data_IF_466211105126
#
_entry.id   IF_466211105126
#
_cell.length_a   1.000
_cell.length_b   1.000
_cell.length_c   1.000
_cell.angle_alpha   90.00
_cell.angle_beta   90.00
_cell.angle_gamma   90.00
#
_symmetry.space_group_name_H-M   'P 1'
#
loop_
_entity.id
_entity.type
_entity.pdbx_description
1 polymer ?
#
# COMPACT_ATOMS: atom_id res chain seq x y z
N UNK A 1 -22.43 9.26 -22.60
CA UNK A 1 -21.16 8.86 -21.66
C UNK A 1 -20.89 9.90 -20.72
N UNK A 2 -21.08 9.96 -19.56
CA UNK A 2 -20.32 10.64 -18.79
C UNK A 2 -19.16 10.59 -18.72
N UNK A 3 -18.33 11.73 -19.00
CA UNK A 3 -16.82 11.21 -18.82
C UNK A 3 -16.40 11.05 -17.04
N UNK A 4 -16.18 10.14 -16.81
CA UNK A 4 -15.87 9.33 -15.11
C UNK A 4 -14.27 10.27 -15.10
N UNK A 5 -14.13 10.85 -14.21
CA UNK A 5 -13.04 11.58 -13.56
C UNK A 5 -12.20 11.13 -12.95
N UNK A 6 -11.02 10.17 -13.25
CA UNK A 6 -10.45 9.46 -12.97
C UNK A 6 -9.19 10.12 -11.83
N UNK A 7 -8.46 10.03 -11.08
CA UNK A 7 -7.72 10.76 -10.11
C UNK A 7 -6.93 9.54 -9.35
N UNK A 8 -5.96 9.55 -9.30
CA UNK A 8 -3.90 8.85 -8.61
C UNK A 8 -4.02 9.99 -7.69
N UNK A 9 -3.42 9.14 -6.39
CA UNK A 9 -3.15 10.28 -5.54
C UNK A 9 -2.51 9.03 -4.13
N UNK A 10 -1.28 9.19 -4.35
CA UNK A 10 -0.17 8.61 -3.00
C UNK A 10 -0.90 8.46 -2.08
N UNK A 11 -0.84 7.09 -1.00
CA UNK A 11 -1.35 7.18 0.13
C UNK A 11 -0.33 8.52 0.94
N UNK A 12 -1.30 9.25 1.95
CA UNK A 12 -1.13 9.91 2.94
C UNK A 12 -1.27 10.33 4.06
N UNK A 13 -1.25 10.76 5.15
CA UNK A 13 -2.06 10.62 6.02
C UNK A 13 -3.30 11.25 5.93
N UNK A 14 -3.30 11.79 4.76
CA UNK A 14 -4.54 13.09 4.41
C UNK A 14 -5.73 12.01 4.04
N UNK A 15 -5.26 11.25 2.91
CA UNK A 15 -6.12 9.72 2.63
C UNK A 15 -6.07 8.75 3.17
N UNK A 16 -5.23 8.31 4.75
CA UNK A 16 -5.46 6.91 4.96
C UNK A 16 -6.67 6.65 4.96
N UNK A 17 -8.24 6.81 5.81
CA UNK A 17 -9.38 6.75 5.58
C UNK A 17 -10.18 6.25 4.77
N UNK A 18 -9.58 6.34 3.20
CA UNK A 18 -9.85 6.12 1.83
C UNK A 18 -9.45 4.65 1.74
N UNK A 19 -7.99 4.44 2.15
CA UNK A 19 -7.23 3.26 2.05
C UNK A 19 -7.94 2.57 3.04
N UNK A 20 -7.85 2.81 4.04
CA UNK A 20 -8.63 1.82 4.95
C UNK A 20 -10.24 0.92 4.28
N UNK A 21 -10.85 2.07 3.79
CA UNK A 21 -12.31 1.85 4.07
C UNK A 21 -12.02 0.72 2.35
N UNK A 22 -11.35 0.90 1.79
CA UNK A 22 -10.92 0.01 0.61
C UNK A 22 -10.34 -1.28 0.38
N UNK A 23 -9.66 -1.20 1.66
CA UNK A 23 -9.57 -2.09 2.55
C UNK A 23 -10.22 -3.33 3.37
N UNK A 24 -10.80 -2.51 4.16
CA UNK A 24 -12.23 -3.29 4.49
C UNK A 24 -13.25 -3.67 3.75
N UNK A 25 -13.30 -3.21 2.78
CA UNK A 25 -14.39 -3.57 1.72
C UNK A 25 -14.54 -4.73 0.98
N UNK A 26 -15.58 -5.31 1.22
CA UNK A 26 -16.05 -6.46 0.91
C UNK A 26 -15.58 -7.23 -0.52
N UNK A 27 -14.80 -8.22 -0.29
CA UNK A 27 -13.86 -8.18 -1.82
C UNK A 27 -11.93 -7.21 -1.01
N UNK A 28 -12.09 -7.07 -0.16
CA UNK A 28 -10.90 -6.23 -0.68
C UNK A 28 -9.52 -6.90 0.28
N UNK A 29 -8.61 -6.29 0.14
CA UNK A 29 -7.26 -7.45 0.42
C UNK A 29 -6.77 -7.31 2.10
N UNK A 30 -8.39 -7.03 2.85
CA UNK A 30 -8.05 -7.15 4.03
C UNK A 30 -6.82 -7.71 5.53
N UNK A 31 -7.23 -9.26 4.87
CA UNK A 31 -5.79 -10.13 5.50
C UNK A 31 -4.21 -9.96 5.20
N UNK A 32 -4.19 -8.90 4.46
CA UNK A 32 -2.55 -8.94 3.87
C UNK A 32 -2.17 -7.30 4.62
N UNK A 33 -3.14 -6.29 4.04
CA UNK A 33 -3.01 -5.08 4.93
C UNK A 33 -1.90 -4.41 3.96
N UNK A 34 -1.57 -4.95 2.67
CA UNK A 34 -0.39 -5.09 2.16
C UNK A 34 0.93 -4.94 2.41
N UNK A 35 0.92 -6.13 3.75
CA UNK A 35 1.97 -6.23 4.34
C UNK A 35 3.35 -7.84 4.53
N UNK A 36 2.52 -8.38 3.19
CA UNK A 36 2.74 -9.61 2.69
C UNK A 36 5.11 -9.08 2.04
N UNK A 37 5.00 -8.24 1.59
CA UNK A 37 6.59 -7.92 0.97
C UNK A 37 6.94 -6.94 1.57
N UNK A 38 6.29 -6.04 2.88
CA UNK A 38 6.95 -5.15 3.75
C UNK A 38 7.15 -5.83 5.32
N UNK A 39 6.91 -7.14 5.61
CA UNK A 39 7.01 -6.82 6.57
C UNK A 39 8.44 -7.25 7.39
N UNK A 40 9.17 -6.59 8.10
CA UNK A 40 10.23 -6.87 8.80
C UNK A 40 10.53 -8.57 9.29
N UNK A 41 11.61 -8.80 10.16
CA UNK A 41 11.49 -10.36 10.84
C UNK A 41 11.27 -10.10 12.25
N UNK A 42 11.19 -8.86 12.38
CA UNK A 42 10.29 -8.65 14.01
C UNK A 42 8.82 -8.30 14.16
N UNK A 43 8.20 -7.77 12.94
CA UNK A 43 7.13 -7.53 12.68
C UNK A 43 6.23 -8.99 12.19
N UNK A 44 7.00 -9.77 11.80
CA UNK A 44 6.56 -11.43 11.26
C UNK A 44 6.56 -12.21 12.60
N UNK A 45 7.17 -12.32 13.85
CA UNK A 45 6.73 -12.71 14.97
C UNK A 45 5.35 -12.36 15.60
N UNK A 46 5.14 -11.04 15.43
CA UNK A 46 3.98 -10.60 16.07
C UNK A 46 2.76 -10.42 14.77
N UNK A 47 2.85 -11.21 13.88
CA UNK A 47 1.95 -10.90 12.24
C UNK A 47 0.45 -11.14 13.03
N UNK A 48 -0.10 -10.37 13.33
CA UNK A 48 -1.98 -10.81 13.71
C UNK A 48 -2.42 -9.54 12.57
N UNK A 49 -3.52 -9.60 11.72
CA UNK A 49 -4.36 -8.82 11.11
C UNK A 49 -4.79 -7.38 11.61
N UNK A 50 -5.13 -7.39 12.98
CA UNK A 50 -4.94 -5.76 13.85
C UNK A 50 -3.26 -5.30 13.67
N UNK A 51 -2.40 -6.02 14.16
CA UNK A 51 -0.75 -5.42 13.61
C UNK A 51 -0.49 -5.07 12.56
N UNK A 52 -0.96 -5.78 10.88
CA UNK A 52 -0.84 -5.94 9.68
C UNK A 52 -1.10 -4.31 9.88
N UNK A 53 -2.44 -4.22 10.11
CA UNK A 53 -3.03 -2.56 9.87
C UNK A 53 -2.19 -1.34 10.40
N UNK A 54 -1.58 -1.66 11.44
CA UNK A 54 -0.59 -1.00 12.61
C UNK A 54 0.70 -0.56 12.08
N UNK A 55 1.24 -1.66 11.34
CA UNK A 55 2.32 -1.71 10.85
C UNK A 55 2.26 -0.66 9.35
N UNK A 56 1.30 -1.01 8.44
CA UNK A 56 1.54 -0.32 7.28
C UNK A 56 0.58 1.27 7.90
N UNK A 57 -0.07 1.63 9.04
CA UNK A 57 -0.45 2.79 9.39
C UNK A 57 0.88 3.58 9.94
N UNK A 58 1.98 2.97 10.59
CA UNK A 58 3.05 3.71 10.77
C UNK A 58 4.06 3.94 9.48
N UNK A 59 4.37 3.08 8.49
CA UNK A 59 5.02 3.79 7.06
C UNK A 59 4.29 4.84 6.72
N UNK A 60 2.69 4.85 6.99
CA UNK A 60 2.24 6.21 6.21
C UNK A 60 2.35 7.55 6.97
N UNK A 61 2.59 6.94 8.40
CA UNK A 61 2.89 8.34 9.13
C UNK A 61 4.33 8.77 9.26
N UNK A 62 5.13 8.11 9.06
CA UNK A 62 6.81 8.22 9.27
C UNK A 62 7.04 8.72 7.40
N UNK A 63 5.96 8.55 6.61
CA UNK A 63 6.32 9.04 5.44
C UNK A 63 6.92 8.14 4.24
N UNK A 64 7.07 7.05 4.84
CA UNK A 64 7.00 5.91 3.78
C UNK A 64 6.23 5.78 2.96
N UNK A 65 6.67 6.01 1.19
CA UNK A 65 5.23 5.52 0.63
C UNK A 65 5.23 4.16 -0.03
N UNK A 66 4.03 3.98 0.51
CA UNK A 66 3.28 2.43 0.25
C UNK A 66 2.27 2.28 -0.41
N UNK A 67 2.53 2.66 -1.83
CA UNK A 67 1.42 2.66 -2.98
C UNK A 67 0.46 4.06 -3.05
N UNK A 68 -0.67 3.94 -4.25
CA UNK A 68 -1.42 4.70 -4.73
C UNK A 68 -3.11 4.13 -4.58
N UNK A 69 -3.39 5.07 -4.35
CA UNK A 69 -5.14 4.69 -4.47
C UNK A 69 -5.49 5.61 -5.89
N UNK A 70 -6.40 4.79 -6.79
CA UNK A 70 -7.00 5.26 -7.73
C UNK A 70 -8.24 5.46 -7.28
N UNK A 71 -8.84 6.55 -7.67
CA UNK A 71 -10.15 7.33 -7.53
C UNK A 71 -11.46 7.39 -8.44
N UNK A 72 -12.33 7.41 -8.49
CA UNK A 72 -13.85 7.47 -9.53
C UNK A 72 -14.24 8.10 -8.70
N UNK A 73 -14.41 9.80 -8.85
CA UNK A 73 -15.17 10.87 -8.57
C UNK A 73 -14.42 11.01 -7.14
N UNK A 74 -14.88 10.45 -6.10
CA UNK A 74 -14.16 10.44 -4.72
C UNK A 74 -14.09 9.30 -3.85
N UNK A 75 -14.82 8.19 -4.45
CA UNK A 75 -14.31 7.31 -3.83
C UNK A 75 -13.11 6.60 -4.20
N UNK A 76 -12.43 5.73 -3.50
CA UNK A 76 -11.43 5.41 -3.85
C UNK A 76 -12.00 3.98 -4.37
N UNK A 77 -11.62 3.20 -5.64
CA UNK A 77 -11.19 1.84 -5.79
C UNK A 77 -11.06 1.38 -6.43
N UNK A 78 -9.61 1.62 -6.21
CA UNK A 78 -8.25 0.74 -6.45
C UNK A 78 -6.87 1.16 -6.03
N UNK A 79 -6.12 0.17 -5.58
CA UNK A 79 -5.09 0.03 -4.85
C UNK A 79 -4.19 -0.37 -5.66
N UNK A 80 -2.70 0.20 -5.54
CA UNK A 80 -1.36 0.05 -6.47
C UNK A 80 -0.33 -0.03 -5.15
N UNK A 81 0.24 -1.35 -4.54
CA UNK A 81 1.48 -0.52 -4.19
C UNK A 81 2.91 -0.75 -4.83
N UNK A 82 2.92 0.50 -4.83
CA UNK A 82 4.07 0.89 -5.40
C UNK A 82 4.84 2.03 -4.63
N UNK A 83 6.16 1.49 -4.45
CA UNK A 83 7.18 1.96 -3.48
C UNK A 83 8.54 1.74 -4.03
N UNK A 84 9.90 2.62 -3.38
CA UNK A 84 10.95 2.23 -3.67
C UNK A 84 11.44 0.59 -3.38
N UNK A 85 12.34 0.03 -4.09
CA UNK A 85 12.25 -1.23 -4.24
C UNK A 85 13.42 -1.50 -2.58
N UNK A 86 14.01 -0.45 -2.07
CA UNK A 86 14.30 0.07 -0.12
C UNK A 86 13.46 -0.93 0.85
N UNK A 87 12.24 -0.27 0.47
CA UNK A 87 11.14 -0.04 1.15
C UNK A 87 10.36 -1.52 1.52
N UNK A 88 11.00 -2.42 0.73
CA UNK A 88 10.57 -3.73 0.75
C UNK A 88 11.14 -4.99 1.16
N UNK A 89 10.83 -6.20 1.76
CA UNK A 89 12.12 -7.10 1.29
C UNK A 89 12.96 -7.48 0.20
N UNK A 90 14.22 -7.95 0.43
CA UNK A 90 14.42 -8.17 -1.12
C UNK A 90 13.67 -8.74 -2.08
N UNK A 91 13.53 -8.26 -3.11
CA UNK A 91 12.97 -8.81 -4.32
C UNK A 91 13.47 -9.30 -5.00
N UNK A 92 14.54 -9.68 -4.93
CA UNK A 92 15.49 -10.20 -5.92
C UNK A 92 16.08 -9.08 -7.05
N UNK A 93 16.71 -9.36 -7.95
CA UNK A 93 16.95 -8.54 -9.53
C UNK A 93 18.56 -7.76 -9.46
N UNK A 94 18.90 -7.00 -9.98
CA UNK A 94 20.11 -6.48 -9.85
C UNK A 94 20.40 -5.71 -9.07
N UNK A 95 21.00 -5.59 -8.42
CA UNK A 95 21.08 -4.92 -6.97
C UNK A 95 21.88 -3.42 -7.59
N UNK A 96 22.69 -3.43 -8.53
CA UNK A 96 23.29 -2.07 -8.63
C UNK A 96 22.46 -1.03 -9.31
N UNK A 97 21.02 -1.45 -10.15
CA UNK A 97 20.30 -0.27 -9.84
C UNK A 97 20.14 0.13 -8.82
N UNK A 98 19.39 2.15 -9.04
CA UNK A 98 19.74 2.87 -7.95
C UNK A 98 18.34 3.59 -8.57
N UNK A 99 17.35 3.93 -7.27
CA UNK A 99 16.58 4.75 -7.91
C UNK A 99 15.17 3.70 -8.29
N UNK A 100 15.60 2.45 -7.88
CA UNK A 100 13.95 1.26 -8.22
C UNK A 100 13.28 1.68 -7.86
N UNK A 101 12.03 1.91 -8.07
CA UNK A 101 10.36 1.37 -7.84
C UNK A 101 10.17 0.43 -8.42
N UNK A 102 9.43 -0.57 -7.21
CA UNK A 102 8.52 -1.56 -7.91
C UNK A 102 7.29 -1.63 -7.60
N UNK A 103 6.45 -2.18 -8.34
CA UNK A 103 4.87 -2.51 -7.66
C UNK A 103 4.85 -4.11 -7.45
N UNK A 104 4.45 -4.50 -6.46
CA UNK A 104 4.64 -5.82 -5.65
C UNK A 104 3.07 -6.26 -5.36
N UNK A 105 1.85 -5.70 -5.35
CA UNK A 105 0.72 -6.09 -5.50
C UNK A 105 -0.46 -4.87 -6.07
N UNK A 106 -1.42 -5.32 -6.47
CA UNK A 106 -2.43 -4.45 -6.66
C UNK A 106 -4.06 -5.07 -6.78
N UNK A 107 -5.42 -3.98 -6.11
CA UNK A 107 -6.97 -4.72 -6.50
C UNK A 107 -7.99 -3.52 -6.57
#
# INVERSE_FOLDING_TARGET
MKNKNVIIKPVDKNNWRDFETLFESKGGPHYCWCMAWRMTGEERKNNTTENRKKFIKQRVESKISIGILGYLNEEAIAWCSVAPRETYRSLGGDENLESVWSIVCFS
#
